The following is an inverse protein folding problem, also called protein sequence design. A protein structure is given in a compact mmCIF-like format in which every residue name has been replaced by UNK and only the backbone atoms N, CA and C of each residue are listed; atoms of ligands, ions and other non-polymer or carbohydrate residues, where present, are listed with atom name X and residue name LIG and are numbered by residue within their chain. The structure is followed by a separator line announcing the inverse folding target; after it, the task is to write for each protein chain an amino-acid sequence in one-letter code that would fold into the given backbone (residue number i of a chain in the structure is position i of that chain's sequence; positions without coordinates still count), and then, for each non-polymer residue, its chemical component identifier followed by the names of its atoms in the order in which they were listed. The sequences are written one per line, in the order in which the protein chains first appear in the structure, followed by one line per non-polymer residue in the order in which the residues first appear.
data_IF_045428474059
#
_entry.id   IF_045428474059
#
_cell.length_a   1.000
_cell.length_b   1.000
_cell.length_c   1.000
_cell.angle_alpha   90.00
_cell.angle_beta   90.00
_cell.angle_gamma   90.00
#
_symmetry.space_group_name_H-M   'P 1'
#
loop_
_entity.id
_entity.type
_entity.pdbx_description
1 polymer ?
#
# COMPACT_ATOMS: atom_id res chain seq x y z
N UNK A 1 13.15 5.82 5.59
CA UNK A 1 12.61 6.64 4.37
C UNK A 1 11.25 6.19 4.57
N UNK A 2 10.06 6.86 4.56
CA UNK A 2 8.92 6.31 4.14
C UNK A 2 8.78 6.06 2.87
N UNK A 3 8.10 4.94 2.06
CA UNK A 3 7.78 5.06 0.19
C UNK A 3 6.29 5.73 0.49
N UNK A 4 6.11 6.72 -0.61
CA UNK A 4 5.14 7.35 -0.85
C UNK A 4 4.80 6.69 -2.26
N UNK A 5 3.06 6.26 -2.26
CA UNK A 5 2.80 5.91 -3.32
C UNK A 5 2.33 6.84 -4.06
N UNK A 6 2.61 6.78 -5.55
CA UNK A 6 2.06 8.28 -6.16
C UNK A 6 0.90 8.49 -6.33
N UNK A 7 0.38 9.95 -6.54
CA UNK A 7 -1.03 9.98 -6.74
C UNK A 7 -1.68 9.16 -7.83
N UNK A 8 -1.76 8.81 -7.99
CA UNK A 8 -2.28 7.88 -9.55
C UNK A 8 -3.83 6.82 -9.48
N UNK A 9 -4.56 7.47 -9.20
CA UNK A 9 -6.25 7.09 -9.13
C UNK A 9 -7.19 8.15 -7.79
N UNK A 10 -8.42 8.82 -8.47
CA UNK A 10 -9.30 9.20 -7.64
C UNK A 10 -9.52 8.11 -6.24
N UNK A 11 -9.77 6.85 -6.74
CA UNK A 11 -10.02 6.35 -5.47
C UNK A 11 -9.24 5.69 -4.51
N UNK A 12 -8.07 5.91 -4.48
CA UNK A 12 -7.36 5.52 -3.80
C UNK A 12 -6.89 3.71 -4.35
N UNK A 13 -5.99 3.41 -3.40
CA UNK A 13 -5.45 1.66 -4.10
C UNK A 13 -6.18 0.65 -2.73
N UNK A 14 -6.21 -0.75 -3.36
CA UNK A 14 -6.36 -1.67 -2.59
C UNK A 14 -5.23 -2.70 -1.83
N UNK A 15 -4.80 -3.12 -0.25
CA UNK A 15 -3.59 -3.85 -0.52
C UNK A 15 -4.04 -5.59 -0.60
N UNK A 16 -3.48 -6.00 -1.86
CA UNK A 16 -4.10 -7.34 -2.37
C UNK A 16 -2.55 -8.14 -2.03
N UNK A 17 -1.78 -8.01 -1.15
CA UNK A 17 -0.68 -9.00 -0.65
C UNK A 17 0.87 -8.10 -0.15
N UNK A 18 0.72 -8.40 0.92
CA UNK A 18 2.28 -7.85 1.75
C UNK A 18 2.76 -9.09 2.32
N UNK A 19 4.30 -8.89 2.36
CA UNK A 19 5.10 -9.94 2.90
C UNK A 19 5.75 -9.09 4.39
N UNK A 20 5.30 -7.93 4.70
CA UNK A 20 5.81 -7.26 5.52
C UNK A 20 5.42 -7.85 7.40
N UNK A 21 4.53 -8.38 7.52
CA UNK A 21 3.78 -8.86 8.11
C UNK A 21 2.21 -8.69 8.48
N UNK A 22 1.68 -8.69 9.51
CA UNK A 22 0.33 -8.94 9.68
C UNK A 22 -0.49 -7.80 8.91
N UNK A 23 -0.24 -7.13 8.05
CA UNK A 23 -1.03 -6.33 7.37
C UNK A 23 -2.00 -7.08 6.80
N UNK A 24 -3.41 -6.14 6.83
CA UNK A 24 -4.84 -7.07 6.31
C UNK A 24 -4.68 -6.98 5.02
N UNK A 25 -4.66 -7.88 4.28
CA UNK A 25 -5.41 -8.11 2.62
C UNK A 25 -7.13 -7.27 2.51
N UNK A 26 -7.24 -6.76 1.32
CA UNK A 26 -8.03 -6.01 1.27
C UNK A 26 -8.16 -4.67 1.54
N UNK A 27 -7.18 -4.39 2.65
CA UNK A 27 -7.50 -3.04 3.22
C UNK A 27 -7.25 -1.44 2.37
N UNK A 28 -7.83 -0.33 2.58
CA UNK A 28 -7.95 0.53 1.54
C UNK A 28 -6.62 1.23 1.95
N UNK A 29 -5.65 2.13 1.20
CA UNK A 29 -4.82 3.10 1.07
C UNK A 29 -5.40 4.23 0.63
N UNK A 30 -5.51 4.85 1.37
CA UNK A 30 -5.94 6.50 0.67
C UNK A 30 -4.96 7.00 0.13
N UNK A 31 -5.16 7.94 -1.03
CA UNK A 31 -3.92 8.71 -1.64
C UNK A 31 -3.24 9.89 -0.52
N UNK A 32 -2.12 10.40 -1.08
CA UNK A 32 -1.30 11.45 0.06
C UNK A 32 -0.71 10.43 1.02
N UNK A 33 -1.36 9.34 1.73
CA UNK A 33 -0.83 8.51 2.91
C UNK A 33 0.61 8.14 2.63
N UNK A 34 1.42 8.53 3.88
CA UNK A 34 2.89 7.62 3.60
C UNK A 34 2.18 6.09 4.00
N UNK A 35 2.55 5.05 3.09
CA UNK A 35 2.47 3.47 3.26
C UNK A 35 3.84 3.13 3.88
N UNK A 36 3.68 2.90 5.15
CA UNK A 36 4.70 2.02 5.75
C UNK A 36 5.29 0.86 4.88
N UNK A 37 6.41 0.53 4.16
CA UNK A 37 7.02 -0.41 3.84
C UNK A 37 8.59 -0.73 4.45
N UNK A 38 8.44 -1.89 5.67
CA UNK A 38 9.51 -2.06 5.91
C UNK A 38 10.71 -2.75 4.98
N UNK A 39 12.23 -2.83 4.95
CA UNK A 39 13.38 -3.09 4.42
C UNK A 39 13.01 -4.81 4.37
N UNK A 40 13.55 -5.46 2.60
CA UNK A 40 13.63 -6.88 2.58
C UNK A 40 11.46 -7.09 2.43
N UNK A 41 10.85 -6.13 2.31
CA UNK A 41 9.49 -6.68 1.94
C UNK A 41 8.86 -6.26 0.47
N UNK A 42 8.00 -6.75 -0.12
CA UNK A 42 6.77 -6.54 -0.90
C UNK A 42 5.94 -6.52 -0.56
N UNK A 43 5.13 -5.46 -1.15
CA UNK A 43 3.18 -5.34 -1.07
C UNK A 43 3.12 -5.46 -2.58
N UNK A 44 1.92 -5.95 -2.48
CA UNK A 44 0.90 -5.62 -4.20
C UNK A 44 -0.36 -4.67 -3.88
N UNK A 45 -0.17 -3.53 -4.50
CA UNK A 45 -1.48 -2.69 -4.28
C UNK A 45 -2.06 -2.54 -5.91
N UNK A 46 -3.46 -3.07 -5.78
CA UNK A 46 -4.19 -2.94 -7.17
C UNK A 46 -5.20 -1.98 -6.95
N UNK A 47 -5.61 -0.99 -7.76
CA UNK A 47 -6.66 -0.26 -8.08
C UNK A 47 -7.69 -0.61 -7.52
N UNK A 48 -9.17 -0.03 -7.19
CA UNK A 48 -10.58 -0.65 -6.07
C UNK A 48 -11.53 -1.27 -8.05
#
# INVERSE_FOLDING_TARGET
MPFRIPECGQDGWVLELSTAGDEQMGQAVLPDTDFPLPGRSIVLLRRP
#
